data_IF_627355310965
#
_entry.id   IF_627355310965
#
_cell.length_a   1.000
_cell.length_b   1.000
_cell.length_c   1.000
_cell.angle_alpha   90.00
_cell.angle_beta   90.00
_cell.angle_gamma   90.00
#
_symmetry.space_group_name_H-M   'P 1'
#
loop_
_entity.id
_entity.type
_entity.pdbx_description
1 polymer ?
#
# COMPACT_ATOMS: atom_id res chain seq x y z
N UNK A 1 6.62 4.84 -23.10
CA UNK A 1 5.95 4.60 -22.50
C UNK A 1 4.32 4.51 -22.44
N UNK A 2 3.68 3.20 -22.05
CA UNK A 2 2.47 3.42 -21.56
C UNK A 2 1.66 4.41 -21.24
N UNK A 3 0.25 5.12 -22.47
CA UNK A 3 -0.42 6.56 -21.48
C UNK A 3 -1.84 5.50 -21.29
N UNK A 4 -2.65 6.43 -21.02
CA UNK A 4 -4.00 5.77 -19.90
C UNK A 4 -4.69 4.87 -21.22
N UNK A 5 -4.90 5.07 -22.45
CA UNK A 5 -5.72 4.75 -23.38
C UNK A 5 -5.24 2.85 -23.94
N UNK A 6 -3.72 3.14 -23.50
CA UNK A 6 -3.25 1.62 -23.99
C UNK A 6 -3.28 0.84 -23.19
N UNK A 7 -3.43 1.53 -20.84
CA UNK A 7 -3.28 0.68 -19.74
C UNK A 7 -4.74 0.74 -19.69
N UNK A 8 -5.58 1.13 -20.33
CA UNK A 8 -7.32 0.89 -20.12
C UNK A 8 -7.42 -0.21 -20.84
N UNK A 9 -6.76 -0.21 -22.34
CA UNK A 9 -7.53 -1.48 -23.20
C UNK A 9 -7.05 -2.69 -22.89
N UNK A 10 -5.86 -2.89 -22.31
CA UNK A 10 -5.28 -4.23 -22.29
C UNK A 10 -5.86 -4.89 -20.51
N UNK A 11 -6.84 -3.79 -19.98
CA UNK A 11 -7.59 -4.31 -18.44
C UNK A 11 -8.02 -5.68 -18.84
N UNK A 12 -7.99 -7.08 -17.91
CA UNK A 12 -8.84 -7.62 -18.10
C UNK A 12 -10.52 -7.19 -17.52
N UNK A 13 -11.44 -7.96 -17.53
CA UNK A 13 -12.75 -7.76 -16.54
C UNK A 13 -12.52 -7.36 -15.12
N UNK A 14 -13.65 -6.59 -15.08
CA UNK A 14 -13.60 -6.35 -13.52
C UNK A 14 -15.04 -7.16 -12.69
N UNK A 15 -14.10 -6.98 -11.28
CA UNK A 15 -14.69 -8.05 -10.62
C UNK A 15 -16.25 -7.37 -10.15
N UNK A 16 -17.13 -8.34 -10.11
CA UNK A 16 -18.50 -7.87 -9.53
C UNK A 16 -18.33 -7.46 -8.22
N UNK A 17 -18.79 -6.30 -7.90
CA UNK A 17 -18.39 -5.64 -6.71
C UNK A 17 -20.26 -4.82 -5.95
N UNK A 18 -20.45 -4.85 -5.02
CA UNK A 18 -21.29 -3.95 -4.60
C UNK A 18 -21.13 -2.91 -3.96
N UNK A 19 -21.85 -1.69 -4.12
CA UNK A 19 -21.49 -0.28 -3.67
C UNK A 19 -21.47 -0.36 -1.35
N UNK A 20 -22.55 -0.82 -1.27
CA UNK A 20 -22.98 -1.37 -0.20
C UNK A 20 -21.92 -2.45 1.12
N UNK A 21 -20.99 -3.13 0.20
CA UNK A 21 -20.61 -4.57 1.08
C UNK A 21 -18.88 -3.58 0.81
N UNK A 22 -18.20 -3.55 1.75
CA UNK A 22 -16.09 -4.04 1.65
C UNK A 22 -16.12 -4.84 0.63
N UNK A 23 -15.34 -5.09 -0.35
CA UNK A 23 -15.15 -6.09 -0.85
C UNK A 23 -14.20 -7.33 -0.17
N UNK A 24 -13.38 -7.17 0.62
CA UNK A 24 -12.74 -7.77 1.81
C UNK A 24 -12.50 -6.84 3.15
N UNK A 25 -12.39 -7.56 4.49
CA UNK A 25 -12.13 -6.93 5.71
C UNK A 25 -11.51 -8.09 6.35
N UNK A 26 -10.54 -7.84 7.12
CA UNK A 26 -9.43 -8.68 8.12
C UNK A 26 -9.42 -8.21 9.30
N UNK A 27 -8.90 -9.12 10.39
CA UNK A 27 -8.09 -8.96 11.96
C UNK A 27 -6.72 -9.14 11.68
N UNK A 28 -6.14 -8.20 12.10
CA UNK A 28 -4.32 -8.90 12.17
C UNK A 28 -4.29 -8.15 13.39
N UNK A 29 -2.37 -8.13 12.93
CA UNK A 29 -1.19 -7.46 14.37
C UNK A 29 -0.64 -6.92 13.72
N UNK A 30 -0.02 -6.01 13.80
CA UNK A 30 0.79 -4.96 12.77
C UNK A 30 1.66 -4.38 14.92
N UNK A 31 2.91 -4.09 14.52
CA UNK A 31 3.63 -3.12 15.08
C UNK A 31 2.99 -1.57 14.82
N UNK A 32 2.80 -1.47 16.46
CA UNK A 32 2.10 0.10 16.37
C UNK A 32 3.08 1.22 16.40
N UNK A 33 3.28 2.59 16.72
CA UNK A 33 4.04 3.34 16.68
C UNK A 33 5.21 3.10 17.84
N UNK A 34 5.04 2.42 18.88
CA UNK A 34 5.77 2.19 19.95
C UNK A 34 6.45 0.92 19.77
N UNK A 35 6.37 0.48 18.23
CA UNK A 35 7.15 -0.73 18.78
C UNK A 35 6.42 -2.37 18.64
N UNK A 36 5.33 -1.99 19.88
CA UNK A 36 4.23 -3.00 20.57
C UNK A 36 3.27 -3.30 19.20
N UNK A 37 2.89 -4.83 19.07
CA UNK A 37 2.10 -5.27 18.49
C UNK A 37 1.22 -4.71 18.84
N UNK A 38 0.35 -3.57 17.87
CA UNK A 38 -1.79 -3.69 17.86
C UNK A 38 -2.73 -4.42 17.29
N UNK A 39 -3.76 -4.94 17.66
CA UNK A 39 -4.64 -5.26 16.83
C UNK A 39 -4.84 -4.26 15.53
N UNK A 40 -5.38 -4.80 14.58
CA UNK A 40 -5.68 -3.68 13.72
C UNK A 40 -7.02 -4.44 12.33
N UNK A 41 -7.75 -3.58 12.55
CA UNK A 41 -8.86 -4.08 11.35
C UNK A 41 -8.36 -3.20 10.20
N UNK A 42 -8.36 -4.00 8.96
CA UNK A 42 -8.61 -3.51 7.82
C UNK A 42 -9.60 -3.44 6.95
N UNK A 43 -10.08 -2.90 6.21
CA UNK A 43 -10.89 -3.00 5.49
C UNK A 43 -11.06 -2.55 4.17
N UNK A 44 -11.22 -3.14 3.45
CA UNK A 44 -11.05 -3.10 1.60
C UNK A 44 -12.53 -2.73 1.25
N UNK A 45 -12.37 -1.20 1.01
CA UNK A 45 -14.02 -0.63 0.76
C UNK A 45 -14.19 -0.34 -0.71
N UNK A 46 -15.21 -0.62 -1.32
CA UNK A 46 -15.43 -0.19 -2.48
C UNK A 46 -16.08 0.54 -2.54
N UNK A 47 -15.42 1.74 -3.68
CA UNK A 47 -15.50 3.04 -4.00
C UNK A 47 -15.44 3.38 -5.19
N UNK A 48 -15.21 4.43 -5.94
CA UNK A 48 -15.33 4.88 -7.19
C UNK A 48 -13.69 4.55 -7.78
N UNK A 49 -13.62 3.61 -8.74
CA UNK A 49 -12.45 4.08 -9.53
C UNK A 49 -11.09 5.34 -8.93
N UNK A 50 -10.11 5.39 -9.09
CA UNK A 50 -8.80 6.26 -8.72
C UNK A 50 -8.60 6.89 -10.75
N UNK A 51 -8.83 8.31 -10.37
CA UNK A 51 -8.42 9.25 -11.26
C UNK A 51 -7.04 8.25 -12.15
N UNK A 52 -6.26 8.37 -11.56
CA UNK A 52 -4.95 8.32 -11.93
C UNK A 52 -5.05 6.68 -12.66
N UNK A 53 -4.44 6.43 -13.44
CA UNK A 53 -4.25 4.95 -14.72
C UNK A 53 -2.28 4.64 -14.25
N UNK A 54 -2.51 4.18 -13.05
CA UNK A 54 -1.23 3.49 -12.71
C UNK A 54 -0.62 2.32 -13.40
N UNK A 55 0.60 1.90 -14.00
CA UNK A 55 0.73 1.02 -14.84
C UNK A 55 0.16 -0.03 -14.24
N UNK A 56 1.06 -0.50 -12.88
CA UNK A 56 0.93 -1.53 -11.95
C UNK A 56 -0.30 -1.56 -11.55
N UNK A 57 -0.89 -1.22 -11.16
CA UNK A 57 -1.95 -0.73 -10.54
C UNK A 57 -3.18 -1.93 -10.91
N UNK A 58 -3.45 -2.87 -10.17
CA UNK A 58 -4.69 -3.75 -10.31
C UNK A 58 -6.12 -3.38 -9.68
N UNK A 59 -6.05 -2.58 -8.58
CA UNK A 59 -6.59 -2.34 -7.57
C UNK A 59 -8.47 -1.57 -8.40
N UNK A 60 -8.36 -1.12 -9.27
CA UNK A 60 -9.59 -1.18 -10.35
C UNK A 60 -10.35 -2.50 -10.07
N UNK A 61 -10.28 -3.10 -10.43
CA UNK A 61 -11.11 -4.93 -10.35
C UNK A 61 -11.83 -4.35 -9.32
N UNK A 62 -11.84 -3.83 -8.36
CA UNK A 62 -12.96 -3.86 -7.16
C UNK A 62 -13.26 -2.49 -6.96
N UNK A 63 -13.46 -1.62 -8.12
CA UNK A 63 -14.01 -0.63 -7.77
C UNK A 63 -15.19 -0.40 -8.94
N UNK A 64 -16.14 0.61 -8.35
CA UNK A 64 -17.17 1.14 -9.27
C UNK A 64 -17.32 1.61 -10.12
N UNK A 65 -17.68 2.02 -11.24
CA UNK A 65 -17.56 2.54 -12.50
C UNK A 65 -18.24 4.05 -12.48
N UNK A 66 -18.77 4.05 -11.69
CA UNK A 66 -19.40 5.75 -11.42
C UNK A 66 -18.76 6.01 -10.12
N UNK A 67 -19.54 7.09 -9.42
CA UNK A 67 -19.26 7.98 -8.10
C UNK A 67 -19.57 6.84 -7.40
N UNK A 68 -18.99 7.36 -6.41
CA UNK A 68 -20.12 6.15 -4.68
C UNK A 68 -21.13 6.94 -4.16
N UNK A 69 -21.82 5.98 -4.31
CA UNK A 69 -23.39 6.86 -3.74
C UNK A 69 -22.90 7.13 -2.25
N UNK A 70 -23.82 8.24 -1.66
CA UNK A 70 -23.86 8.70 -0.80
C UNK A 70 -24.23 7.99 0.77
N UNK A 71 -23.64 7.68 1.75
CA UNK A 71 -23.70 6.40 2.52
C UNK A 71 -23.47 5.56 2.50
N UNK A 72 -23.08 4.60 1.45
CA UNK A 72 -22.54 4.11 0.77
C UNK A 72 -21.33 3.19 1.66
N UNK A 73 -19.94 3.90 1.48
CA UNK A 73 -18.65 4.13 2.53
C UNK A 73 -19.19 3.81 4.13
N UNK A 74 -20.12 4.50 5.04
CA UNK A 74 -20.88 4.75 5.93
C UNK A 74 -21.97 2.72 6.42
N UNK A 75 -22.25 2.42 5.55
CA UNK A 75 -22.94 1.23 5.13
C UNK A 75 -21.80 0.27 5.28
N UNK A 76 -20.87 0.02 4.57
CA UNK A 76 -19.63 -0.73 4.43
C UNK A 76 -18.88 -1.06 5.45
N UNK A 77 -18.57 0.71 6.38
CA UNK A 77 -17.70 0.56 7.80
C UNK A 77 -18.78 -0.31 8.79
N UNK A 78 -20.08 -0.31 8.59
CA UNK A 78 -20.93 -0.52 9.79
C UNK A 78 -20.98 -1.85 9.43
N UNK A 79 -21.45 -3.06 7.81
CA UNK A 79 -21.24 -4.10 7.91
C UNK A 79 -20.01 -4.95 7.84
N UNK A 80 -18.83 -4.47 8.34
CA UNK A 80 -17.37 -4.78 8.43
C UNK A 80 -17.46 -4.82 9.63
N UNK A 81 -17.40 -3.53 11.16
CA UNK A 81 -17.31 -3.50 12.09
C UNK A 81 -18.36 -4.06 13.34
N UNK A 82 -19.74 -4.99 12.72
CA UNK A 82 -20.43 -6.10 12.95
C UNK A 82 -19.82 -6.99 13.24
N UNK A 83 -18.48 -7.19 12.74
CA UNK A 83 -18.45 -8.65 12.09
C UNK A 83 -16.76 -9.03 12.89
N UNK A 84 -16.20 -7.64 13.21
CA UNK A 84 -14.49 -7.69 13.16
C UNK A 84 -14.56 -7.23 14.90
N UNK A 85 -13.84 -8.21 15.96
CA UNK A 85 -13.59 -7.82 17.02
C UNK A 85 -13.04 -6.14 17.39
N UNK A 86 -13.09 -5.60 18.70
CA UNK A 86 -11.93 -4.56 18.78
C UNK A 86 -11.03 -4.68 18.05
N UNK A 87 -10.29 -3.85 17.98
CA UNK A 87 -8.79 -3.15 17.44
C UNK A 87 -8.35 -1.78 18.00
N UNK A 88 -7.60 -1.59 17.85
CA UNK A 88 -6.45 -0.33 18.37
C UNK A 88 -6.49 0.52 16.90
N UNK A 89 -6.50 0.04 15.75
CA UNK A 89 -6.25 0.22 14.75
C UNK A 89 -7.31 0.23 13.42
N UNK A 90 -7.74 0.82 12.41
CA UNK A 90 -8.33 0.79 11.60
C UNK A 90 -7.77 1.58 10.41
N UNK A 91 -7.68 0.60 9.08
CA UNK A 91 -7.75 0.90 7.82
C UNK A 91 -8.97 0.98 7.01
N UNK A 92 -8.49 2.27 6.48
CA UNK A 92 -10.07 2.11 5.35
C UNK A 92 -9.27 2.18 4.09
N UNK A 93 -9.10 1.59 3.22
CA UNK A 93 -8.27 0.54 2.46
C UNK A 93 -9.56 1.02 1.32
N UNK A 94 -9.74 1.70 -0.02
CA UNK A 94 -10.61 2.41 -0.56
C UNK A 94 -10.11 1.94 -2.61
N UNK A 95 -8.95 1.08 -2.31
CA UNK A 95 -8.57 0.96 -3.90
C UNK A 95 -8.55 2.12 -5.10
N UNK A 96 -8.09 3.07 -3.95
CA UNK A 96 -8.08 4.80 -4.54
C UNK A 96 -8.00 5.70 -3.81
N UNK A 97 -8.67 7.14 -3.51
CA UNK A 97 -8.03 7.83 -2.95
C UNK A 97 -8.80 7.86 -1.75
N UNK A 98 -9.15 8.31 -0.57
CA UNK A 98 -10.08 8.81 0.33
C UNK A 98 -10.69 10.73 0.11
N UNK A 99 -9.55 11.04 -0.04
CA UNK A 99 -10.04 12.25 -0.13
C UNK A 99 -10.23 12.55 -1.75
N UNK A 100 -10.58 11.63 -2.42
CA UNK A 100 -11.34 12.19 -4.13
C UNK A 100 -13.00 12.58 -3.47
N UNK A 101 -13.91 13.17 -3.94
CA UNK A 101 -14.63 13.47 -3.12
C UNK A 101 -15.99 12.58 -4.48
N UNK A 102 -15.83 12.08 -4.71
CA UNK A 102 -16.27 11.05 -5.88
C UNK A 102 -16.20 9.55 -5.54
N UNK A 103 -14.62 9.01 -5.03
CA UNK A 103 -14.90 8.15 -3.65
C UNK A 103 -15.42 8.18 -2.73
N UNK A 104 -15.00 8.69 -1.94
CA UNK A 104 -15.87 9.07 -0.11
C UNK A 104 -16.42 10.16 0.00
N UNK A 105 -17.43 10.48 -0.50
CA UNK A 105 -18.24 11.72 -0.48
C UNK A 105 -18.46 12.35 0.67
N UNK A 106 -17.83 13.46 0.31
CA UNK A 106 -17.28 14.78 1.74
C UNK A 106 -18.46 15.04 2.88
N UNK A 107 -19.40 14.66 2.35
CA UNK A 107 -20.55 14.58 2.93
C UNK A 107 -20.93 13.05 3.98
N UNK A 108 -20.26 12.42 3.86
CA UNK A 108 -20.25 10.89 4.67
C UNK A 108 -18.89 11.26 5.95
N UNK A 109 -18.21 11.97 5.65
CA UNK A 109 -16.83 12.08 6.33
C UNK A 109 -17.23 11.88 8.16
N UNK A 110 -18.37 12.92 8.45
CA UNK A 110 -18.35 13.11 9.94
C UNK A 110 -19.52 11.38 10.21
N UNK A 111 -20.43 10.82 9.63
CA UNK A 111 -20.52 9.50 9.63
C UNK A 111 -19.66 8.92 10.09
N UNK A 112 -18.49 8.57 8.87
CA UNK A 112 -17.07 7.75 9.16
C UNK A 112 -16.21 8.30 9.99
N UNK A 113 -16.24 9.25 10.38
CA UNK A 113 -15.21 9.99 12.05
C UNK A 113 -16.20 9.48 12.91
N UNK A 114 -17.31 8.91 13.53
CA UNK A 114 -18.31 8.63 14.31
C UNK A 114 -17.90 7.04 14.55
N UNK A 115 -17.88 6.47 13.01
CA UNK A 115 -17.30 5.12 13.71
C UNK A 115 -15.90 4.57 13.88
N UNK A 116 -15.54 5.34 13.21
CA UNK A 116 -13.81 5.50 14.00
C UNK A 116 -13.36 5.48 15.16
N UNK A 117 -14.49 5.87 15.99
CA UNK A 117 -14.32 7.02 16.86
C UNK A 117 -13.45 6.00 18.04
N UNK A 118 -13.85 5.04 17.86
CA UNK A 118 -13.39 4.17 19.22
C UNK A 118 -11.65 3.69 18.87
N UNK A 119 -11.53 4.02 17.56
CA UNK A 119 -10.12 3.69 17.22
C UNK A 119 -8.83 4.70 17.27
N UNK A 120 -7.58 4.45 18.50
CA UNK A 120 -6.76 4.88 18.58
C UNK A 120 -6.25 5.35 16.74
N UNK A 121 -6.02 4.87 16.10
CA UNK A 121 -5.23 5.01 14.78
C UNK A 121 -6.33 4.93 13.40
N UNK A 122 -6.35 5.82 13.20
CA UNK A 122 -7.28 5.45 11.34
C UNK A 122 -6.23 6.30 10.51
N UNK A 123 -6.18 4.74 9.36
CA UNK A 123 -5.30 4.75 8.09
C UNK A 123 -6.04 4.72 6.80
N UNK A 124 -5.77 6.04 6.35
CA UNK A 124 -6.99 5.46 4.78
C UNK A 124 -5.83 6.17 3.65
N UNK A 125 -6.03 5.32 2.18
CA UNK A 125 -4.99 5.67 1.73
C UNK A 125 -5.58 7.48 0.39
N UNK A 126 -4.31 7.77 0.17
CA UNK A 126 -4.47 8.50 -1.10
C UNK A 126 -3.69 8.81 -1.92
N UNK A 127 -3.36 9.44 -2.86
CA UNK A 127 -2.79 9.84 -3.80
C UNK A 127 -1.82 11.29 -3.55
N UNK A 128 -0.44 11.59 -3.18
CA UNK A 128 0.19 12.47 -3.00
C UNK A 128 -0.27 13.89 -3.18
N UNK A 129 -0.83 13.99 -4.85
CA UNK A 129 -1.46 15.09 -5.53
C UNK A 129 -2.93 15.68 -4.89
N UNK A 130 -3.45 14.38 -4.05
CA UNK A 130 -4.90 14.89 -3.78
C UNK A 130 -4.77 15.04 -1.89
N UNK A 131 -3.18 15.82 -1.26
CA UNK A 131 -3.23 16.31 0.00
C UNK A 131 -3.69 17.10 -0.20
N UNK A 132 -4.16 17.70 0.72
CA UNK A 132 -4.42 18.98 1.39
C UNK A 132 -5.12 19.34 2.37
N UNK A 133 -6.30 20.30 2.32
CA UNK A 133 -6.97 20.86 3.47
C UNK A 133 -8.01 19.94 4.08
N UNK A 134 -8.48 19.14 3.16
CA UNK A 134 -9.56 18.06 3.33
C UNK A 134 -8.97 17.02 4.58
N UNK A 135 -7.73 16.67 3.93
CA UNK A 135 -6.85 15.71 5.19
C UNK A 135 -6.73 16.12 6.91
N UNK A 136 -6.76 17.91 6.32
CA UNK A 136 -6.73 18.40 7.66
C UNK A 136 -7.52 18.63 8.68
N UNK A 137 -8.89 18.29 7.75
CA UNK A 137 -10.33 18.76 8.26
C UNK A 137 -10.91 17.28 8.84
N UNK A 138 -10.39 16.22 8.11
CA UNK A 138 -10.79 15.13 8.85
C UNK A 138 -10.33 14.70 9.28
N UNK A 139 -9.14 14.77 10.09
CA UNK A 139 -7.98 14.59 10.90
C UNK A 139 -8.51 15.49 12.07
N UNK A 140 -8.93 16.86 11.96
CA UNK A 140 -9.69 17.80 13.49
C UNK A 140 -10.76 16.71 13.67
N UNK A 141 -12.03 16.25 13.43
CA UNK A 141 -12.50 15.20 13.46
C UNK A 141 -12.66 14.37 14.08
N UNK A 142 -11.20 13.40 14.30
CA UNK A 142 -10.87 12.08 14.57
C UNK A 142 -10.42 12.37 16.58
N UNK A 143 -10.91 11.33 16.98
CA UNK A 143 -10.17 11.69 18.71
C UNK A 143 -9.19 10.87 18.61
N UNK A 144 -8.47 9.97 17.77
CA UNK A 144 -7.19 9.62 17.35
C UNK A 144 -6.55 10.10 16.50
N UNK A 145 -5.59 9.37 16.19
CA UNK A 145 -4.77 9.96 15.06
C UNK A 145 -4.71 9.22 13.61
N UNK A 146 -4.67 10.47 12.85
CA UNK A 146 -4.69 9.88 11.81
C UNK A 146 -3.40 9.57 10.68
N UNK A 147 -3.41 8.72 9.90
CA UNK A 147 -1.88 8.45 9.00
C UNK A 147 -2.45 8.18 7.50
N UNK A 148 -2.00 8.84 6.77
CA UNK A 148 -2.41 8.58 5.41
C UNK A 148 -1.03 8.09 4.90
N UNK A 149 -1.64 6.86 4.03
CA UNK A 149 -1.00 5.82 3.04
C UNK A 149 -0.96 6.37 1.92
N UNK A 150 0.33 6.50 1.46
CA UNK A 150 0.71 6.93 -0.19
C UNK A 150 1.44 6.44 -0.75
N UNK A 151 1.27 6.16 -2.30
CA UNK A 151 2.24 5.34 -3.38
C UNK A 151 3.59 6.28 -3.75
N UNK A 152 4.65 5.97 -3.06
CA UNK A 152 5.63 6.61 -3.58
C UNK A 152 6.29 5.79 -4.51
N UNK A 153 6.05 4.53 -4.38
CA UNK A 153 6.34 3.45 -6.02
C UNK A 153 8.38 3.17 -5.83
N UNK A 154 8.46 4.48 -6.30
CA UNK A 154 9.71 4.36 -6.42
C UNK A 154 10.54 5.53 -6.74
N UNK A 155 12.00 5.83 -6.03
CA UNK A 155 12.34 7.46 -7.07
C UNK A 155 13.10 7.19 -8.04
N UNK A 156 13.40 5.84 -8.84
CA UNK A 156 14.14 5.75 -10.11
C UNK A 156 13.81 6.48 -11.00
N UNK A 157 14.78 7.38 -12.03
CA UNK A 157 14.41 8.49 -12.45
C UNK A 157 13.72 8.27 -13.90
N UNK A 158 14.36 6.86 -14.41
CA UNK A 158 13.58 6.13 -15.32
C UNK A 158 12.06 5.86 -15.02
N UNK A 159 12.17 4.37 -14.05
CA UNK A 159 11.05 3.68 -13.97
C UNK A 159 9.71 4.36 -13.34
N UNK A 160 10.05 5.60 -12.42
CA UNK A 160 8.95 6.31 -11.74
C UNK A 160 7.64 6.94 -12.99
N UNK A 161 8.60 7.92 -13.67
CA UNK A 161 7.73 8.77 -14.79
C UNK A 161 7.34 6.96 -16.02
N UNK A 162 7.45 6.03 -15.83
CA UNK A 162 7.34 5.41 -16.79
C UNK A 162 5.80 4.40 -16.21
N UNK A 163 6.07 4.58 -14.74
CA UNK A 163 4.80 3.94 -14.26
C UNK A 163 3.24 4.85 -14.51
N UNK A 164 3.21 5.88 -15.43
CA UNK A 164 2.02 6.94 -15.44
C UNK A 164 1.35 7.26 -14.18
N UNK A 165 1.87 6.92 -13.33
CA UNK A 165 1.66 7.31 -11.78
C UNK A 165 1.39 9.40 -11.35
N UNK A 166 2.23 9.84 -12.67
CA UNK A 166 1.82 11.52 -12.04
C UNK A 166 2.88 11.89 -11.36
N UNK A 167 3.80 11.61 -10.85
CA UNK A 167 3.96 11.70 -9.28
C UNK A 167 5.45 12.15 -9.67
N UNK A 168 5.91 12.57 -8.73
CA UNK A 168 8.09 13.17 -8.93
C UNK A 168 8.30 12.75 -7.25
N UNK A 169 9.58 12.87 -7.02
CA UNK A 169 10.11 12.68 -5.52
C UNK A 169 9.90 13.85 -4.71
N UNK A 170 9.93 14.99 -6.01
CA UNK A 170 9.61 16.54 -5.07
C UNK A 170 8.01 16.82 -4.82
N UNK A 171 6.96 15.91 -5.23
CA UNK A 171 5.89 16.00 -5.23
C UNK A 171 5.40 15.14 -4.34
N UNK A 172 5.82 14.06 -3.85
CA UNK A 172 6.32 13.06 -2.48
C UNK A 172 6.45 14.29 -1.11
N UNK A 173 7.72 14.20 -1.62
CA UNK A 173 8.29 14.97 -0.28
C UNK A 173 7.67 16.41 -0.18
N UNK A 174 6.75 16.75 -0.67
CA UNK A 174 5.81 18.34 -0.45
C UNK A 174 4.81 17.62 0.04
N UNK A 175 3.82 16.30 -0.19
CA UNK A 175 2.75 16.15 0.31
C UNK A 175 2.69 15.60 1.73
N UNK A 176 4.11 14.92 1.93
CA UNK A 176 4.60 14.07 3.16
C UNK A 176 5.10 15.40 4.20
N UNK A 177 5.48 16.67 3.53
CA UNK A 177 6.12 17.67 4.54
C UNK A 177 4.61 18.36 5.07
N UNK A 178 3.65 18.32 3.97
CA UNK A 178 2.14 19.00 4.24
C UNK A 178 1.70 17.78 5.25
N UNK A 179 1.45 16.87 5.69
CA UNK A 179 0.91 15.82 6.33
C UNK A 179 1.58 15.96 7.54
N UNK A 180 2.69 15.89 7.95
CA UNK A 180 3.62 16.07 9.14
C UNK A 180 3.72 17.43 9.86
N UNK A 181 3.79 18.48 8.61
CA UNK A 181 3.77 19.42 9.61
C UNK A 181 2.29 19.41 10.08
N UNK A 182 0.82 19.10 9.76
CA UNK A 182 0.09 19.62 11.03
C UNK A 182 -0.30 17.75 11.37
N UNK A 183 0.60 17.35 11.71
CA UNK A 183 0.59 16.53 12.95
C UNK A 183 -0.09 15.08 12.43
N UNK A 184 -0.04 14.78 10.91
CA UNK A 184 -0.82 13.66 10.11
C UNK A 184 0.81 12.56 10.36
N UNK A 185 0.34 11.40 10.42
CA UNK A 185 1.43 10.43 10.01
C UNK A 185 1.31 9.98 8.78
N UNK A 186 2.13 9.77 8.28
CA UNK A 186 2.50 9.12 6.47
C UNK A 186 3.40 7.98 6.63
N UNK A 187 2.13 6.84 5.43
CA UNK A 187 3.04 5.83 5.28
C UNK A 187 3.24 5.66 3.66
N UNK A 188 4.18 5.26 3.29
CA UNK A 188 4.90 5.24 2.24
C UNK A 188 4.45 3.69 1.65
N UNK A 189 4.11 3.36 0.24
CA UNK A 189 4.30 1.77 -0.32
C UNK A 189 5.36 2.33 -1.64
N UNK A 190 5.97 1.05 -1.39
CA UNK A 190 7.52 1.46 -1.60
C UNK A 190 7.35 -0.17 -3.16
N UNK A 191 7.60 -0.10 -4.10
CA UNK A 191 7.22 -1.22 -4.87
C UNK A 191 8.69 -1.74 -5.07
N UNK A 192 8.85 -3.26 -4.85
CA UNK A 192 10.14 -4.45 -5.20
C UNK A 192 9.89 -4.30 -6.20
N UNK A 193 11.25 -4.30 -7.38
CA UNK A 193 11.02 -4.27 -8.74
C UNK A 193 9.98 -3.98 -9.91
N UNK A 194 9.55 -2.67 -9.95
CA UNK A 194 8.73 -2.32 -10.56
C UNK A 194 8.82 -2.33 -12.06
N UNK A 195 8.03 -2.03 -13.28
CA UNK A 195 8.21 -2.32 -14.42
C UNK A 195 9.60 -0.94 -15.03
N UNK A 196 10.67 -1.73 -15.40
CA UNK A 196 11.61 -0.98 -16.50
C UNK A 196 12.81 -1.12 -15.58
N UNK A 197 12.78 -1.69 -14.18
CA UNK A 197 13.92 -1.92 -13.32
C UNK A 197 13.97 -3.66 -13.48
N UNK A 198 14.88 -4.39 -14.39
CA UNK A 198 14.69 -5.68 -15.05
C UNK A 198 16.03 -6.24 -13.91
N UNK A 199 16.84 -6.14 -13.66
CA UNK A 199 17.72 -6.46 -13.11
C UNK A 199 17.54 -6.94 -11.37
N UNK A 200 17.54 -7.85 -10.75
CA UNK A 200 17.49 -7.90 -9.72
C UNK A 200 18.09 -6.90 -8.33
N UNK A 201 19.44 -6.78 -8.67
CA UNK A 201 20.04 -6.04 -7.30
C UNK A 201 20.26 -4.57 -7.97
N UNK A 202 19.53 -4.25 -9.23
CA UNK A 202 19.02 -2.84 -9.11
C UNK A 202 17.58 -2.22 -8.35
N UNK A 203 16.96 -3.97 -8.48
CA UNK A 203 15.40 -3.28 -7.99
C UNK A 203 16.06 -3.61 -6.50
N UNK A 204 16.59 -4.42 -5.66
CA UNK A 204 16.80 -4.32 -4.50
C UNK A 204 17.76 -3.19 -3.76
N UNK A 205 18.25 -1.84 -4.98
CA UNK A 205 19.35 -1.04 -4.53
C UNK A 205 17.94 0.20 -4.56
N UNK A 206 17.26 0.18 -5.77
CA UNK A 206 16.31 1.25 -5.66
C UNK A 206 14.99 0.99 -5.31
N UNK A 207 14.72 0.29 -4.72
CA UNK A 207 13.94 -0.20 -3.55
C UNK A 207 14.12 0.65 -1.84
N UNK A 208 15.57 0.47 -1.74
CA UNK A 208 16.06 0.58 -0.28
C UNK A 208 16.34 1.92 -0.30
N UNK A 209 16.99 2.74 -1.22
CA UNK A 209 16.96 3.77 -1.84
C UNK A 209 15.81 5.16 -1.48
N UNK A 210 14.72 4.42 -2.21
CA UNK A 210 13.11 4.60 -2.28
C UNK A 210 12.81 4.92 -0.64
N UNK A 211 12.92 3.97 0.29
CA UNK A 211 12.40 3.75 1.51
C UNK A 211 13.74 4.80 2.35
N UNK A 212 14.76 5.04 1.78
CA UNK A 212 15.63 6.26 2.69
C UNK A 212 15.27 7.52 1.87
N UNK A 213 14.69 7.95 0.86
CA UNK A 213 14.09 8.81 0.75
C UNK A 213 12.69 9.13 1.34
N UNK A 214 11.99 8.36 1.02
CA UNK A 214 10.58 8.13 2.44
C UNK A 214 10.90 8.39 3.83
N UNK A 215 11.79 8.45 4.10
CA UNK A 215 11.85 8.41 5.67
C UNK A 215 12.84 9.93 5.89
N UNK A 216 13.53 10.46 4.96
CA UNK A 216 13.92 11.42 5.13
C UNK A 216 12.82 12.70 3.96
N UNK A 217 11.90 11.97 3.65
CA UNK A 217 10.47 13.16 3.64
C UNK A 217 9.49 13.06 4.71
N UNK A 218 10.45 12.45 6.17
CA UNK A 218 9.34 12.30 7.15
C UNK A 218 7.99 11.65 7.21
N UNK A 219 8.48 10.47 6.16
CA UNK A 219 7.46 9.09 6.48
C UNK A 219 7.76 8.12 7.55
N UNK A 220 6.91 8.03 8.13
CA UNK A 220 6.53 7.37 9.83
C UNK A 220 6.49 5.80 9.56
N UNK A 221 6.41 5.19 8.16
CA UNK A 221 6.12 3.81 8.23
C UNK A 221 6.30 3.67 6.50
N UNK A 222 7.46 2.06 6.56
CA UNK A 222 7.25 2.64 4.59
C UNK A 222 6.31 0.94 4.64
N UNK A 223 5.71 0.63 3.58
CA UNK A 223 5.29 -1.02 3.52
C UNK A 223 6.02 -1.10 1.58
N UNK A 224 6.86 -2.16 1.97
CA UNK A 224 7.67 -2.68 0.19
C UNK A 224 6.44 -3.87 -0.09
N UNK A 225 6.40 -3.34 -1.51
CA UNK A 225 5.54 -4.37 -2.34
C UNK A 225 6.13 -4.85 -3.34
N UNK A 226 5.96 -6.66 -3.37
CA UNK A 226 6.46 -7.27 -4.30
C UNK A 226 5.86 -6.94 -5.47
N UNK A 227 6.01 -6.44 -6.57
CA UNK A 227 5.26 -6.03 -8.01
C UNK A 227 5.25 -7.33 -8.62
N UNK A 228 3.36 -7.76 -8.82
CA UNK A 228 3.07 -8.74 -9.41
C UNK A 228 2.46 -8.33 -10.66
N UNK A 229 2.34 -9.43 -11.89
CA UNK A 229 1.50 -9.60 -13.20
C UNK A 229 -0.01 -9.55 -12.44
N UNK A 230 -0.93 -9.51 -13.49
CA UNK A 230 -2.41 -9.33 -12.79
C UNK A 230 -3.48 -8.80 -13.79
N UNK A 231 -2.74 -7.25 -14.33
CA UNK A 231 -3.85 -6.19 -14.53
C UNK A 231 -3.68 -6.29 -16.66
N UNK A 232 -3.22 -7.00 -17.32
CA UNK A 232 -2.86 -7.17 -18.37
C UNK A 232 -2.15 -6.42 -19.12
N UNK A 233 -1.58 -5.19 -18.71
CA UNK A 233 -0.88 -4.35 -19.10
C UNK A 233 1.10 -5.28 -18.47
N UNK A 234 1.06 -5.44 -17.08
CA UNK A 234 2.17 -6.06 -16.57
C UNK A 234 1.91 -7.33 -17.51
N UNK A 235 1.43 -8.49 -17.95
CA UNK A 235 1.89 -9.20 -18.76
C UNK A 235 2.30 -9.12 -19.94
N UNK A 236 1.72 -7.91 -20.45
CA UNK A 236 2.42 -7.58 -21.84
C UNK A 236 4.02 -7.05 -21.77
N UNK A 237 4.29 -6.34 -20.65
CA UNK A 237 5.60 -6.31 -20.03
C UNK A 237 6.84 -7.23 -19.78
N UNK A 238 6.22 -8.40 -19.15
CA UNK A 238 6.51 -9.44 -18.41
C UNK A 238 7.02 -10.38 -20.11
N UNK A 239 6.08 -10.46 -20.94
CA UNK A 239 6.40 -10.57 -22.51
C UNK A 239 7.58 -9.56 -23.20
N UNK A 240 7.17 -9.18 -23.16
CA UNK A 240 8.44 -7.93 -23.82
C UNK A 240 10.02 -7.83 -23.22
N UNK A 241 10.30 -7.92 -22.10
CA UNK A 241 11.34 -8.48 -20.95
C UNK A 241 11.31 -6.61 -20.57
N UNK A 242 10.27 -6.01 -20.58
CA UNK A 242 10.33 -4.69 -19.28
C UNK A 242 10.15 -5.18 -18.30
N UNK A 243 9.29 -6.00 -17.62
CA UNK A 243 8.85 -6.57 -16.13
C UNK A 243 10.00 -7.44 -16.25
N UNK A 244 10.41 -7.67 -15.05
CA UNK A 244 10.79 -8.85 -14.58
C UNK A 244 10.25 -9.13 -12.82
N UNK A 245 9.52 -10.19 -12.63
CA UNK A 245 9.12 -10.22 -11.19
C UNK A 245 10.01 -10.49 -9.86
N UNK A 246 10.02 -10.12 -9.26
CA UNK A 246 11.28 -10.33 -7.99
C UNK A 246 10.68 -11.42 -7.35
N UNK A 247 11.76 -12.02 -6.68
CA UNK A 247 12.03 -13.56 -5.70
C UNK A 247 12.10 -13.24 -4.44
N UNK A 248 11.87 -14.27 -3.93
CA UNK A 248 11.16 -14.20 -2.22
C UNK A 248 12.63 -13.95 -1.64
N UNK A 249 13.53 -14.51 -2.12
CA UNK A 249 15.27 -13.68 -1.78
C UNK A 249 15.32 -11.99 -2.11
N UNK A 250 14.78 -11.91 -3.20
CA UNK A 250 15.00 -10.02 -3.19
C UNK A 250 13.99 -9.45 -2.08
N UNK A 251 13.21 -9.99 -1.87
CA UNK A 251 12.23 -9.49 -1.02
C UNK A 251 12.53 -9.27 0.32
N UNK A 252 13.54 -10.42 1.08
CA UNK A 252 14.41 -10.46 2.27
C UNK A 252 14.99 -9.95 2.19
N UNK A 253 15.73 -9.82 1.08
CA UNK A 253 16.88 -8.79 1.01
C UNK A 253 16.92 -7.28 1.66
N UNK A 254 15.86 -7.00 0.76
CA UNK A 254 15.18 -5.39 0.94
C UNK A 254 14.79 -4.88 2.47
N UNK A 255 13.91 -5.99 2.76
CA UNK A 255 13.55 -5.95 4.20
C UNK A 255 14.45 -5.97 4.64
N UNK A 256 15.27 -6.39 5.42
CA UNK A 256 16.67 -6.60 6.12
C UNK A 256 16.96 -5.17 6.02
N UNK A 257 18.04 -5.01 4.53
CA UNK A 257 18.29 -3.33 4.95
C UNK A 257 17.81 -2.09 4.96
N UNK A 258 16.25 -2.13 4.63
CA UNK A 258 15.01 -1.41 5.28
C UNK A 258 14.74 -1.23 7.05
N UNK A 259 14.92 -2.58 7.27
CA UNK A 259 14.99 -2.70 8.75
C UNK A 259 15.85 -1.63 9.46
N UNK A 260 17.43 -1.92 8.60
CA UNK A 260 18.34 -1.61 9.10
C UNK A 260 18.68 0.37 8.75
N UNK A 261 17.83 0.72 8.38
CA UNK A 261 17.36 1.96 7.76
C UNK A 261 16.24 2.78 8.86
N UNK A 262 15.94 2.10 9.91
CA UNK A 262 14.17 2.62 10.15
C UNK A 262 14.43 3.35 11.11
N UNK A 263 15.69 3.10 12.02
CA UNK A 263 16.18 4.13 13.26
C UNK A 263 14.32 4.56 14.48
N UNK A 264 13.69 3.55 14.25
CA UNK A 264 12.51 3.89 15.33
C UNK A 264 11.49 3.64 14.26
N UNK A 265 11.48 4.14 13.10
CA UNK A 265 10.59 4.31 12.00
C UNK A 265 9.95 2.54 11.78
N UNK A 266 9.00 2.37 11.12
CA UNK A 266 7.84 1.29 10.74
C UNK A 266 8.61 0.50 9.14
N UNK A 267 9.18 -0.61 9.02
CA UNK A 267 9.02 -1.05 8.13
C UNK A 267 8.18 -2.46 7.68
N UNK A 268 7.48 -2.64 7.00
CA UNK A 268 6.45 -3.48 6.26
C UNK A 268 6.83 -4.49 5.18
N UNK A 269 6.67 -5.27 4.84
CA UNK A 269 6.59 -5.89 3.43
C UNK A 269 5.43 -6.53 3.16
N UNK A 270 4.65 -6.55 2.57
CA UNK A 270 3.44 -7.02 2.05
C UNK A 270 3.82 -8.59 1.98
N UNK A 271 3.35 -9.69 2.62
CA UNK A 271 3.19 -11.04 2.62
C UNK A 271 1.61 -11.86 2.22
N UNK A 272 1.23 -10.82 1.82
CA UNK A 272 -0.35 -11.30 0.87
C UNK A 272 0.40 -11.90 -0.25
N UNK A 273 -0.29 -12.99 -0.64
CA UNK A 273 -0.25 -13.76 -2.09
C UNK A 273 1.11 -13.81 -2.93
N UNK A 274 2.53 -13.98 -1.74
CA UNK A 274 3.60 -13.81 -2.18
C UNK A 274 3.54 -15.20 -2.55
N UNK A 275 3.34 -15.81 -2.86
CA UNK A 275 3.66 -17.90 -3.06
C UNK A 275 4.04 -17.30 -4.55
N UNK A 276 3.80 -16.34 -5.81
CA UNK A 276 4.55 -16.59 -6.60
C UNK A 276 6.43 -16.11 -6.82
N UNK A 277 6.43 -15.65 -5.54
CA UNK A 277 7.87 -15.40 -5.53
C UNK A 277 9.30 -16.30 -5.11
N UNK A 278 8.50 -17.46 -5.27
CA UNK A 278 9.21 -18.69 -5.14
C UNK A 278 8.66 -20.21 -5.25
N UNK A 279 9.43 -20.95 -6.13
CA UNK A 279 9.69 -22.16 -6.57
C UNK A 279 10.00 -23.27 -5.82
N UNK A 280 10.43 -22.76 -4.77
CA UNK A 280 10.66 -24.06 -3.84
C UNK A 280 9.34 -24.21 -2.99
N UNK A 281 8.92 -25.12 -2.81
CA UNK A 281 8.07 -25.69 -1.72
C UNK A 281 8.75 -25.85 -0.63
N UNK A 282 10.05 -26.53 -0.10
CA UNK A 282 10.70 -26.77 0.46
C UNK A 282 10.49 -26.11 1.58
N UNK A 283 11.26 -24.74 1.55
CA UNK A 283 11.43 -23.56 2.66
C UNK A 283 10.12 -22.11 2.71
N UNK A 284 9.54 -22.31 2.16
CA UNK A 284 8.41 -21.22 1.18
C UNK A 284 7.93 -20.75 2.59
N UNK A 285 7.08 -21.82 3.27
CA UNK A 285 6.33 -21.54 4.84
C UNK A 285 7.17 -21.04 5.97
N UNK A 286 8.28 -21.69 5.63
CA UNK A 286 9.31 -21.10 6.71
C UNK A 286 9.93 -19.34 6.58
N UNK A 287 9.74 -19.09 5.18
CA UNK A 287 10.36 -17.66 4.79
C UNK A 287 9.32 -16.88 5.27
N UNK A 288 7.98 -17.32 4.70
CA UNK A 288 7.44 -16.72 4.55
C UNK A 288 7.11 -16.15 6.64
N UNK A 289 6.87 -17.13 6.57
CA UNK A 289 6.81 -17.23 8.47
C UNK A 289 7.49 -16.41 8.94
N UNK A 290 8.99 -16.46 8.60
CA UNK A 290 10.03 -15.39 9.21
C UNK A 290 9.43 -14.12 8.99
N UNK A 291 9.30 -13.97 7.42
CA UNK A 291 8.92 -12.26 7.18
C UNK A 291 7.69 -11.95 7.94
N UNK A 292 7.12 -12.39 8.49
CA UNK A 292 5.81 -12.18 9.27
C UNK A 292 6.19 -11.78 10.93
N UNK A 293 7.23 -12.52 11.12
CA UNK A 293 7.56 -12.68 12.64
C UNK A 293 8.18 -11.42 12.71
N UNK A 294 8.98 -10.92 11.59
CA UNK A 294 10.16 -9.72 11.47
C UNK A 294 9.41 -8.82 11.04
N UNK A 295 7.79 -8.77 10.37
CA UNK A 295 6.99 -7.52 10.48
C UNK A 295 6.08 -7.06 12.16
N UNK A 296 6.07 -8.24 12.72
CA UNK A 296 5.70 -8.12 13.79
C UNK A 296 6.57 -7.14 15.00
N UNK A 297 7.55 -8.03 14.39
CA UNK A 297 8.76 -7.46 15.89
C UNK A 297 9.67 -6.51 15.60
N UNK A 298 9.88 -6.04 13.92
CA UNK A 298 10.77 -5.13 13.53
C UNK A 298 12.01 -5.11 13.74
N UNK A 299 12.45 -6.99 13.76
CA UNK A 299 13.85 -7.52 13.68
C UNK A 299 14.29 -8.15 13.10
N UNK A 300 15.56 -7.84 12.75
CA UNK A 300 16.31 -8.74 11.23
C UNK A 300 16.61 -10.45 11.97
N UNK A 301 15.86 -11.36 11.25
CA UNK A 301 15.74 -12.63 12.23
C UNK A 301 16.58 -13.62 11.21
N UNK A 302 17.10 -14.46 11.46
CA UNK A 302 18.36 -14.81 11.42
C UNK A 302 17.59 -15.64 9.56
N UNK A 303 18.25 -16.15 8.30
CA UNK A 303 17.60 -16.46 7.27
C UNK A 303 17.14 -18.28 7.10
N UNK A 304 16.41 -18.39 6.71
CA UNK A 304 15.99 -20.43 6.13
C UNK A 304 17.20 -20.92 5.66
N UNK A 305 17.98 -21.69 6.00
CA UNK A 305 18.71 -22.48 5.17
C UNK A 305 18.06 -23.62 4.12
N UNK A 306 18.49 -23.51 3.27
CA UNK A 306 17.28 -24.56 2.12
C UNK A 306 18.97 -24.76 1.09
N UNK A 307 18.51 -25.76 0.53
CA UNK A 307 19.36 -26.22 -0.70
C UNK A 307 18.85 -25.59 -2.22
N UNK A 308 17.89 -24.92 -2.37
CA UNK A 308 17.27 -24.04 -3.29
C UNK A 308 18.14 -22.51 -3.35
N UNK A 309 18.78 -22.40 -2.72
CA UNK A 309 19.20 -20.85 -2.26
C UNK A 309 18.76 -20.04 -3.73
N UNK A 310 18.46 -19.17 -3.74
CA UNK A 310 17.90 -18.46 -4.72
C UNK A 310 19.44 -17.50 -4.46
N UNK A 311 19.87 -17.16 -5.12
CA UNK A 311 21.02 -16.17 -4.98
C UNK A 311 20.76 -15.17 -5.85
N UNK A 312 20.68 -14.05 -5.39
CA UNK A 312 20.14 -12.72 -5.41
C UNK A 312 21.24 -12.01 -6.23
#
# INVERSE_FOLDING_TARGET
MAGNREIEALRPARNHVNADLPYHFIHEQEPGPTGLPEAVNTLFLTGKECSFKCLMCDLWKNTLTGPTPAGAIVRQIDYALARLPAADTIKLYNNGNFFDPKAVPPADHAAIQERVRPYRRVVVENHPLLVGDACVRFRDGLTGSLEVAMGLETIHPLALPALNKQLTPAAFRRAAGFLTSHGIRVRAFVLLNPPYITDAREGIRWAVETVRFAFESGVDTCSIIATRPGNGIMESLLGSGDYVPPTLGALEAVFAAALGLAQGRLVFVDTWDIGFLSSCPKCFEARKSRLAAMNLDQTIHQPIACSCIEHV
#
